data_IF_474817371279
#
_entry.id   IF_474817371279
#
_cell.length_a   1.000
_cell.length_b   1.000
_cell.length_c   1.000
_cell.angle_alpha   90.00
_cell.angle_beta   90.00
_cell.angle_gamma   90.00
#
_symmetry.space_group_name_H-M   'P 1'
#
loop_
_entity.id
_entity.type
_entity.pdbx_description
1 polymer ?
#
# COMPACT_ATOMS: atom_id res chain seq x y z
N UNK A 1 14.30 -26.20 3.81
CA UNK A 1 15.80 -26.38 3.50
C UNK A 1 16.08 -27.60 4.75
N UNK A 2 16.55 -28.69 5.00
CA UNK A 2 16.98 -29.28 6.20
C UNK A 2 18.03 -28.37 7.17
N UNK A 3 17.90 -28.58 8.28
CA UNK A 3 18.58 -27.98 9.10
C UNK A 3 18.02 -27.73 10.60
N UNK A 4 18.82 -27.05 11.51
CA UNK A 4 18.69 -26.85 12.63
C UNK A 4 17.72 -25.81 13.24
N UNK A 5 17.15 -25.07 12.05
CA UNK A 5 16.69 -23.80 11.95
C UNK A 5 15.22 -23.60 13.06
N UNK A 6 14.40 -22.99 12.97
CA UNK A 6 12.92 -22.99 13.11
C UNK A 6 11.95 -23.39 12.28
N UNK A 7 10.80 -23.93 12.32
CA UNK A 7 10.24 -24.49 11.68
C UNK A 7 9.65 -23.65 10.54
N UNK A 8 9.80 -22.83 9.29
CA UNK A 8 9.63 -22.08 8.37
C UNK A 8 8.37 -22.26 7.17
N UNK A 9 7.35 -21.18 6.61
CA UNK A 9 6.79 -21.75 5.69
C UNK A 9 7.36 -22.23 4.61
N UNK A 10 6.82 -22.56 3.55
CA UNK A 10 7.43 -22.78 2.31
C UNK A 10 6.45 -21.93 1.39
N UNK A 11 6.82 -20.28 1.78
CA UNK A 11 6.21 -19.52 1.04
C UNK A 11 7.65 -18.40 1.32
N UNK A 12 7.32 -17.08 0.44
CA UNK A 12 8.43 -15.77 0.75
C UNK A 12 7.60 -14.82 0.75
N UNK A 13 8.07 -13.52 0.96
CA UNK A 13 7.44 -12.03 0.86
C UNK A 13 9.09 -11.47 0.51
N UNK A 14 8.30 -10.69 -0.55
CA UNK A 14 9.72 -9.75 -0.62
C UNK A 14 9.09 -8.54 -0.80
N UNK A 15 9.69 -7.53 -0.38
CA UNK A 15 9.39 -6.04 -0.22
C UNK A 15 10.50 -5.51 -0.89
N UNK A 16 10.31 -4.77 -2.10
CA UNK A 16 11.38 -3.89 -3.10
C UNK A 16 10.79 -2.55 -3.12
N UNK A 17 11.26 -1.73 -3.43
CA UNK A 17 11.27 -0.47 -4.26
C UNK A 17 12.73 0.02 -5.62
N UNK A 18 11.26 0.78 -6.21
CA UNK A 18 11.93 1.34 -7.66
C UNK A 18 12.13 2.59 -7.62
N UNK A 19 13.18 3.58 -7.56
CA UNK A 19 13.15 4.93 -7.50
C UNK A 19 12.78 5.09 -9.48
N UNK A 20 11.70 5.80 -9.29
CA UNK A 20 10.74 5.93 -10.52
C UNK A 20 11.08 7.37 -11.05
N UNK A 21 11.37 8.03 -10.62
CA UNK A 21 12.12 9.74 -11.16
C UNK A 21 12.26 10.55 -9.96
N UNK A 22 13.35 11.30 -10.61
CA UNK A 22 14.26 12.71 -9.95
C UNK A 22 13.90 13.67 -10.40
N UNK A 23 13.40 14.69 -9.70
CA UNK A 23 13.06 16.09 -10.19
C UNK A 23 13.72 17.02 -8.86
N UNK A 24 14.05 18.49 -9.46
CA UNK A 24 14.87 19.45 -8.89
C UNK A 24 13.57 20.29 -9.25
N UNK A 25 13.22 21.26 -7.82
CA UNK A 25 12.69 22.42 -7.63
C UNK A 25 13.10 24.06 -8.79
N UNK A 26 12.35 24.17 -9.90
CA UNK A 26 12.48 25.52 -9.90
C UNK A 26 11.53 26.40 -10.66
N UNK A 27 12.12 27.68 -11.08
CA UNK A 27 11.19 28.89 -10.91
C UNK A 27 10.25 28.39 -11.50
N UNK A 28 9.92 27.63 -12.69
CA UNK A 28 8.62 27.44 -14.10
C UNK A 28 8.95 25.88 -13.49
N UNK A 29 8.52 25.57 -12.26
CA UNK A 29 8.17 23.89 -11.61
C UNK A 29 9.11 23.28 -11.37
N UNK A 30 9.11 22.12 -11.12
CA UNK A 30 9.89 20.93 -10.92
C UNK A 30 9.91 20.38 -12.35
N UNK A 31 11.86 20.32 -12.42
CA UNK A 31 12.10 19.81 -13.65
C UNK A 31 12.76 18.29 -13.05
N UNK A 32 12.49 17.54 -14.05
CA UNK A 32 13.02 15.92 -14.24
C UNK A 32 14.18 16.05 -14.75
N UNK A 33 14.95 14.94 -13.89
CA UNK A 33 16.57 15.15 -14.12
C UNK A 33 16.84 13.48 -14.07
N UNK A 34 15.79 12.76 -13.57
CA UNK A 34 15.94 11.31 -13.96
C UNK A 34 14.67 10.98 -14.31
N UNK A 35 14.54 9.81 -14.87
CA UNK A 35 13.17 8.89 -15.24
C UNK A 35 13.74 7.19 -15.30
N UNK A 36 13.43 6.10 -14.90
CA UNK A 36 13.42 4.99 -14.70
C UNK A 36 13.09 4.56 -16.42
N UNK A 37 13.72 4.25 -17.21
CA UNK A 37 13.67 3.93 -18.73
C UNK A 37 13.06 2.50 -18.77
N UNK A 38 12.89 1.74 -17.74
CA UNK A 38 12.28 -0.07 -17.85
C UNK A 38 11.28 0.10 -16.63
N UNK A 39 10.78 0.61 -15.78
CA UNK A 39 10.17 0.77 -14.68
C UNK A 39 10.13 -0.83 -14.23
N UNK A 40 9.81 -1.98 -15.24
CA UNK A 40 9.25 -2.99 -14.98
C UNK A 40 10.11 -4.22 -14.95
N UNK A 41 11.55 -3.87 -15.07
CA UNK A 41 12.64 -4.30 -15.21
C UNK A 41 13.57 -4.95 -13.68
N UNK A 42 13.57 -6.18 -13.76
CA UNK A 42 14.31 -6.91 -12.37
C UNK A 42 15.24 -6.03 -12.15
N UNK A 43 16.28 -4.87 -13.14
CA UNK A 43 17.13 -4.52 -12.91
C UNK A 43 16.95 -3.46 -12.19
N UNK A 44 15.73 -2.72 -11.59
CA UNK A 44 15.68 -1.82 -11.30
C UNK A 44 14.99 -1.89 -9.94
N UNK A 45 14.06 -2.90 -10.07
CA UNK A 45 13.77 -3.59 -8.45
C UNK A 45 14.47 -3.62 -7.70
N UNK A 46 14.64 -2.84 -6.97
CA UNK A 46 15.89 -3.17 -5.99
C UNK A 46 14.90 -4.16 -4.34
N UNK A 47 15.75 -5.07 -4.14
CA UNK A 47 14.96 -5.39 -2.67
C UNK A 47 15.41 -4.70 -1.79
N UNK A 48 14.62 -4.72 -0.30
CA UNK A 48 14.58 -4.30 0.84
C UNK A 48 14.38 -5.29 1.96
N UNK A 49 13.58 -6.15 1.52
CA UNK A 49 13.03 -7.35 2.85
C UNK A 49 12.96 -8.33 2.13
N UNK A 50 13.53 -9.18 2.56
CA UNK A 50 13.06 -10.98 2.57
C UNK A 50 12.83 -11.42 3.56
N UNK A 51 11.61 -12.25 3.64
CA UNK A 51 11.35 -13.16 4.56
C UNK A 51 10.75 -14.32 4.07
N UNK A 52 10.76 -15.26 5.04
CA UNK A 52 10.27 -16.63 4.90
C UNK A 52 8.48 -16.58 5.66
N UNK A 53 8.40 -16.01 5.15
CA UNK A 53 6.49 -15.59 5.53
C UNK A 53 5.17 -16.16 4.70
N UNK A 54 4.23 -16.21 5.40
CA UNK A 54 2.99 -16.53 3.98
C UNK A 54 2.46 -14.69 4.37
N UNK A 55 2.06 -14.50 3.02
CA UNK A 55 1.59 -12.97 2.83
C UNK A 55 0.27 -12.98 3.35
N UNK A 56 -0.28 -13.99 3.89
CA UNK A 56 -1.83 -14.19 4.43
C UNK A 56 -1.55 -14.64 6.02
N UNK A 57 -0.12 -14.39 6.57
CA UNK A 57 -0.06 -14.47 7.95
C UNK A 57 0.17 -12.80 8.31
N UNK A 58 -1.02 -12.40 8.68
CA UNK A 58 -0.72 -10.81 8.99
C UNK A 58 -0.28 -10.29 10.46
N UNK A 59 -0.21 -11.26 11.06
CA UNK A 59 0.62 -11.08 12.70
C UNK A 59 1.92 -11.35 12.23
N UNK A 60 2.68 -12.80 11.33
CA UNK A 60 4.35 -12.30 11.11
C UNK A 60 4.45 -11.21 9.88
N UNK A 61 3.28 -11.37 9.26
CA UNK A 61 4.01 -9.74 7.61
C UNK A 61 4.06 -8.41 8.62
N UNK A 62 2.88 -8.66 9.46
CA UNK A 62 3.15 -6.67 10.06
C UNK A 62 4.05 -6.83 11.31
N UNK A 63 4.64 -7.97 11.44
CA UNK A 63 5.87 -7.87 12.90
C UNK A 63 6.88 -7.78 11.91
N UNK A 64 7.30 -7.54 10.99
CA UNK A 64 8.34 -7.85 10.03
C UNK A 64 8.56 -6.66 9.21
N UNK A 65 7.33 -5.98 8.35
CA UNK A 65 7.17 -4.81 7.60
C UNK A 65 6.71 -3.54 8.60
N UNK A 66 6.67 -3.90 9.74
CA UNK A 66 5.91 -2.24 10.81
C UNK A 66 7.48 -1.94 10.35
N UNK A 67 8.83 -1.79 11.31
CA UNK A 67 9.91 -1.05 11.20
C UNK A 67 9.55 -0.13 9.74
N UNK A 68 9.91 -0.79 8.60
CA UNK A 68 10.54 -0.17 7.19
C UNK A 68 8.61 0.42 7.09
N UNK A 69 7.78 0.49 7.55
CA UNK A 69 6.80 0.94 7.42
C UNK A 69 6.64 2.74 8.01
N UNK A 70 7.64 2.08 9.44
CA UNK A 70 7.51 3.50 10.55
C UNK A 70 8.90 4.41 9.81
N UNK A 71 10.26 3.97 9.21
CA UNK A 71 10.62 4.52 8.54
C UNK A 71 10.36 5.17 7.65
N UNK A 72 9.34 4.43 6.35
CA UNK A 72 8.85 5.51 5.53
C UNK A 72 7.93 6.78 6.15
N UNK A 73 7.55 6.16 6.80
CA UNK A 73 6.27 7.68 7.59
C UNK A 73 7.23 8.42 8.01
N UNK A 74 8.93 8.32 8.64
CA UNK A 74 9.30 9.13 9.08
C UNK A 74 9.98 9.92 8.00
N UNK A 75 10.36 9.50 6.80
CA UNK A 75 11.18 9.95 5.49
C UNK A 75 10.13 10.49 5.21
N UNK A 76 8.88 10.74 4.70
CA UNK A 76 7.71 11.64 4.88
C UNK A 76 7.49 12.77 4.55
N UNK A 77 7.98 13.39 5.94
CA UNK A 77 8.49 14.77 6.41
C UNK A 77 10.20 14.87 6.98
N UNK A 78 10.95 14.09 6.59
CA UNK A 78 12.34 14.59 6.54
C UNK A 78 12.83 14.47 5.42
N UNK A 79 13.97 15.40 5.32
CA UNK A 79 15.12 15.57 4.54
C UNK A 79 16.36 14.90 4.34
N UNK A 80 16.67 14.34 3.08
CA UNK A 80 17.96 13.27 3.50
C UNK A 80 18.85 14.32 2.98
N UNK A 81 19.96 15.01 3.84
CA UNK A 81 21.39 15.25 3.23
C UNK A 81 22.31 14.33 2.82
N UNK A 82 22.70 14.31 1.40
CA UNK A 82 23.49 13.36 0.98
C UNK A 82 24.31 14.42 -0.05
N UNK A 83 26.07 13.79 0.05
CA UNK A 83 27.10 14.18 -0.68
C UNK A 83 26.88 13.28 -1.88
N UNK A 84 27.23 13.96 -3.15
CA UNK A 84 26.87 13.74 -4.69
C UNK A 84 27.95 14.36 -5.06
N UNK A 85 29.26 13.94 -5.83
CA UNK A 85 30.29 14.60 -6.61
C UNK A 85 30.88 15.41 -5.76
N UNK A 86 31.25 15.62 -4.58
CA UNK A 86 31.95 16.75 -3.60
C UNK A 86 31.18 17.77 -3.07
N UNK A 87 29.48 17.68 -3.81
CA UNK A 87 28.17 18.33 -3.40
C UNK A 87 26.98 18.23 -2.33
N UNK A 88 26.92 18.91 -1.22
CA UNK A 88 26.04 18.65 -0.23
C UNK A 88 24.49 18.59 -1.28
N UNK A 89 23.90 17.95 -1.08
CA UNK A 89 22.73 17.59 -1.59
C UNK A 89 21.06 17.53 -0.95
N UNK A 90 20.01 18.43 -1.01
CA UNK A 90 18.87 18.05 0.14
C UNK A 90 18.33 16.84 -1.11
N UNK A 91 17.12 15.62 0.10
CA UNK A 91 16.47 15.30 -1.01
C UNK A 91 14.86 14.93 -0.05
N UNK A 92 14.01 15.05 -1.10
CA UNK A 92 12.38 14.84 -0.09
C UNK A 92 12.26 13.16 -0.85
N UNK A 93 11.31 12.80 0.46
CA UNK A 93 11.05 11.35 -1.03
C UNK A 93 9.00 11.58 -1.57
N UNK A 94 8.66 11.08 -2.18
CA UNK A 94 7.54 10.64 -2.60
C UNK A 94 7.43 9.36 -2.77
N UNK A 95 6.64 7.98 -1.87
CA UNK A 95 6.68 6.50 -1.56
C UNK A 95 5.07 6.35 -2.41
N UNK A 96 5.23 5.94 -2.94
CA UNK A 96 3.79 5.34 -4.24
C UNK A 96 4.12 4.07 -4.06
N UNK A 97 2.82 3.35 -2.99
CA UNK A 97 2.84 2.03 -3.02
C UNK A 97 1.66 0.93 -4.28
N UNK A 98 2.16 1.45 -5.63
CA UNK A 98 1.31 0.55 -6.16
C UNK A 98 1.91 -1.11 -6.95
N UNK A 99 2.55 -1.23 -6.67
CA UNK A 99 3.31 -2.92 -6.97
C UNK A 99 2.28 -3.66 -5.84
N UNK A 100 1.60 -3.86 -5.77
CA UNK A 100 0.72 -4.78 -5.25
C UNK A 100 -0.85 -5.05 -5.53
N UNK A 101 -0.67 -7.12 -5.92
CA UNK A 101 -1.76 -7.42 -6.09
C UNK A 101 -3.13 -6.79 -5.35
N UNK A 102 -4.60 -7.03 -5.94
CA UNK A 102 -5.68 -6.96 -5.16
C UNK A 102 -5.81 -7.48 -3.80
N UNK A 103 -5.38 -8.31 -4.08
CA UNK A 103 -5.50 -9.65 -2.44
C UNK A 103 -4.55 -8.91 -1.85
N UNK A 104 -3.33 -7.95 -1.60
CA UNK A 104 -2.22 -7.91 -0.94
C UNK A 104 -3.00 -6.39 -0.56
N UNK A 105 -3.62 -5.86 -1.59
CA UNK A 105 -3.99 -4.20 -0.94
C UNK A 105 -5.17 -4.13 -0.28
N UNK A 106 -6.22 -5.23 0.05
CA UNK A 106 -7.24 -5.40 0.39
C UNK A 106 -7.01 -5.81 1.82
N UNK A 107 -5.69 -6.70 2.01
CA UNK A 107 -5.50 -6.92 2.98
C UNK A 107 -4.11 -6.20 4.23
N UNK A 108 -3.84 -5.28 3.23
CA UNK A 108 -2.91 -4.44 4.27
C UNK A 108 -3.94 -2.91 3.88
N UNK A 109 -4.67 -2.96 3.74
CA UNK A 109 -5.87 -1.59 3.78
C UNK A 109 -6.90 -1.66 4.41
N UNK A 110 -6.86 -3.23 5.28
CA UNK A 110 -8.00 -3.60 5.86
C UNK A 110 -9.54 -3.82 5.56
N UNK A 111 -9.97 -3.71 4.01
CA UNK A 111 -11.10 -4.29 3.16
C UNK A 111 -10.94 -6.11 3.32
N UNK A 112 -12.10 -5.79 3.14
CA UNK A 112 -12.85 -7.29 2.99
C UNK A 112 -11.98 -8.22 1.48
N UNK A 113 -11.84 -9.37 1.77
CA UNK A 113 -11.02 -10.44 0.67
C UNK A 113 -12.05 -9.98 -0.82
N UNK A 114 -11.40 -10.14 -2.28
CA UNK A 114 -12.20 -10.00 -3.28
C UNK A 114 -13.60 -10.67 -3.05
N UNK A 115 -13.93 -11.68 -3.03
CA UNK A 115 -15.17 -12.37 -2.28
C UNK A 115 -16.08 -11.31 -2.31
N UNK A 116 -16.22 -10.40 -1.44
CA UNK A 116 -17.03 -9.34 -0.80
C UNK A 116 -17.81 -8.47 -1.69
N UNK A 117 -18.72 -8.22 -1.05
CA UNK A 117 -20.03 -7.46 -2.19
C UNK A 117 -19.69 -6.26 -1.99
N UNK A 118 -18.11 -5.28 -1.60
CA UNK A 118 -17.60 -4.27 -2.47
C UNK A 118 -16.50 -4.46 -3.14
N UNK A 119 -16.50 -4.27 -4.18
CA UNK A 119 -15.85 -5.26 -5.27
C UNK A 119 -14.40 -4.27 -5.33
N UNK A 120 -14.50 -2.89 -5.24
CA UNK A 120 -13.36 -2.21 -5.71
C UNK A 120 -12.62 -1.39 -4.48
N UNK A 121 -10.81 -1.68 -4.81
CA UNK A 121 -10.22 -1.01 -3.97
C UNK A 121 -9.80 0.36 -4.30
N UNK A 122 -10.66 1.18 -4.61
CA UNK A 122 -10.92 2.57 -5.57
C UNK A 122 -11.92 3.31 -5.38
N UNK A 123 -13.10 2.50 -5.23
CA UNK A 123 -14.65 3.37 -4.93
C UNK A 123 -15.60 2.25 -3.62
N UNK A 124 -16.61 3.11 -3.68
CA UNK A 124 -17.31 1.78 -2.72
C UNK A 124 -18.68 1.25 -3.25
N UNK A 125 -18.41 1.22 -4.65
CA UNK A 125 -18.82 0.48 -5.16
C UNK A 125 -19.80 -0.89 -4.91
N UNK A 126 -20.98 -1.42 -4.46
CA UNK A 126 -21.22 -3.14 -4.77
C UNK A 126 -21.34 -3.55 -5.91
N UNK A 127 -20.73 -4.91 -5.76
CA UNK A 127 -21.07 -6.07 -7.13
C UNK A 127 -22.63 -5.49 -8.43
N UNK A 128 -23.45 -5.31 -7.43
CA UNK A 128 -24.78 -4.88 -7.87
C UNK A 128 -24.52 -3.58 -8.41
N UNK A 129 -24.13 -2.62 -7.79
CA UNK A 129 -24.21 -1.46 -8.62
C UNK A 129 -22.90 -1.08 -9.25
N UNK A 130 -21.83 -1.90 -9.27
CA UNK A 130 -21.16 -2.28 -10.88
C UNK A 130 -21.61 -2.52 -11.88
N UNK A 131 -22.60 -3.60 -11.68
CA UNK A 131 -23.39 -4.44 -12.87
C UNK A 131 -23.79 -3.55 -13.58
N UNK A 132 -24.28 -2.62 -13.24
CA UNK A 132 -25.42 -1.20 -13.37
C UNK A 132 -24.97 -0.59 -14.03
N UNK A 133 -24.03 -0.08 -12.96
CA UNK A 133 -23.49 1.20 -13.68
C UNK A 133 -21.54 0.59 -13.76
N UNK A 134 -21.35 0.32 -15.04
CA UNK A 134 -20.09 -0.36 -15.65
C UNK A 134 -19.15 0.78 -15.48
N UNK A 135 -19.31 1.83 -15.71
CA UNK A 135 -18.34 3.18 -16.03
C UNK A 135 -17.79 4.57 -15.60
N UNK A 136 -18.95 4.88 -14.66
CA UNK A 136 -19.35 6.19 -14.12
C UNK A 136 -19.28 5.97 -12.31
N UNK A 137 -17.98 5.73 -12.12
CA UNK A 137 -17.85 5.58 -10.66
C UNK A 137 -15.90 6.84 -10.82
N UNK A 138 -16.19 6.91 -9.97
CA UNK A 138 -14.76 7.84 -8.74
C UNK A 138 -13.96 7.53 -7.95
N UNK A 139 -13.02 7.62 -7.96
CA UNK A 139 -11.72 6.88 -6.61
C UNK A 139 -12.64 7.75 -5.48
N UNK A 140 -12.74 7.06 -4.31
CA UNK A 140 -13.10 7.89 -3.24
C UNK A 140 -12.27 7.24 -2.16
N UNK A 141 -11.83 5.90 -2.11
CA UNK A 141 -11.03 5.16 -0.79
C UNK A 141 -9.30 5.85 -1.20
N UNK A 142 -9.21 5.80 0.12
CA UNK A 142 -7.38 6.27 0.69
C UNK A 142 -7.50 5.86 1.87
N UNK A 143 -5.95 5.74 2.28
CA UNK A 143 -5.72 4.95 3.16
C UNK A 143 -6.06 5.81 4.56
N UNK A 144 -6.21 7.02 4.73
CA UNK A 144 -6.76 7.93 5.96
C UNK A 144 -8.01 7.81 5.70
N UNK A 145 -8.98 7.39 4.86
CA UNK A 145 -10.42 7.32 4.98
C UNK A 145 -10.04 5.77 5.43
N UNK A 146 -9.52 4.80 5.09
CA UNK A 146 -9.80 3.37 5.75
C UNK A 146 -9.58 3.17 7.03
N UNK A 147 -8.23 4.18 7.50
CA UNK A 147 -8.22 4.27 9.08
C UNK A 147 -9.30 5.02 10.16
N UNK A 148 -9.98 5.73 9.59
CA UNK A 148 -11.02 6.60 10.06
C UNK A 148 -12.32 5.72 9.83
N UNK A 149 -12.56 4.94 8.90
CA UNK A 149 -13.77 3.82 8.57
C UNK A 149 -12.71 2.88 9.31
N UNK A 150 -12.41 2.51 9.74
CA UNK A 150 -11.93 1.14 11.00
C UNK A 150 -11.92 1.50 12.39
N UNK A 151 -11.92 2.94 12.40
CA UNK A 151 -11.90 3.32 14.06
C UNK A 151 -13.54 3.66 13.77
N UNK A 152 -14.32 3.38 13.12
CA UNK A 152 -15.56 3.41 13.75
C UNK A 152 -16.45 2.88 13.63
N UNK A 153 -16.01 1.06 12.56
CA UNK A 153 -16.07 0.42 12.83
C UNK A 153 -15.57 -0.62 14.10
N UNK A 154 -14.33 -0.14 14.65
CA UNK A 154 -13.86 -0.50 16.11
C UNK A 154 -14.99 -0.28 17.49
N UNK A 155 -15.25 1.17 17.45
CA UNK A 155 -16.12 1.96 18.32
C UNK A 155 -17.43 1.81 17.96
N UNK A 156 -18.06 1.40 16.73
CA UNK A 156 -19.53 1.33 16.45
C UNK A 156 -20.56 2.40 17.45
N UNK A 157 -20.12 3.53 16.91
CA UNK A 157 -20.37 5.13 17.89
C UNK A 157 -22.51 5.15 17.80
N UNK A 158 -22.57 4.71 16.97
CA UNK A 158 -24.27 4.51 15.86
C UNK A 158 -24.86 3.42 17.27
N UNK A 159 -24.11 2.29 17.51
CA UNK A 159 -25.13 0.97 17.95
C UNK A 159 -25.35 0.47 16.82
N UNK A 160 -24.74 0.69 15.90
CA UNK A 160 -25.76 -0.14 14.57
C UNK A 160 -25.28 -1.37 14.92
N UNK A 161 -26.61 -2.63 13.67
CA UNK A 161 -26.11 -3.92 13.44
C UNK A 161 -25.01 -4.15 13.04
N UNK A 162 -24.52 -5.33 12.96
CA UNK A 162 -23.26 -6.09 12.25
C UNK A 162 -23.24 -5.71 10.58
N UNK A 163 -24.58 -5.77 9.89
CA UNK A 163 -24.66 -5.78 8.38
C UNK A 163 -24.58 -3.92 8.13
N UNK A 164 -25.17 -3.13 9.28
CA UNK A 164 -25.96 -1.68 9.24
C UNK A 164 -24.41 -1.14 8.88
N UNK A 165 -23.26 -1.56 10.20
CA UNK A 165 -21.95 -0.95 10.87
C UNK A 165 -21.25 -1.13 9.40
N UNK A 166 -21.22 -2.63 8.97
CA UNK A 166 -20.35 -2.93 7.48
C UNK A 166 -21.02 -2.55 6.48
N UNK A 167 -22.12 -1.86 6.11
CA UNK A 167 -22.52 -0.60 5.00
C UNK A 167 -21.60 0.56 5.52
N UNK A 168 -22.29 0.89 6.60
CA UNK A 168 -21.30 2.22 6.68
C UNK A 168 -19.95 2.47 7.11
N UNK A 169 -19.15 1.58 7.14
CA UNK A 169 -17.85 1.68 6.65
C UNK A 169 -17.31 0.91 5.42
N UNK A 170 -18.15 0.27 4.74
CA UNK A 170 -18.11 -0.58 3.19
C UNK A 170 -17.31 -1.26 3.09
N UNK A 171 -17.06 -2.14 4.26
CA UNK A 171 -16.30 -3.48 3.76
C UNK A 171 -15.09 -3.05 4.69
N UNK A 172 -14.57 -1.77 5.12
CA UNK A 172 -13.53 -1.51 6.15
C UNK A 172 -13.32 -2.33 7.53
N UNK A 173 -12.87 -3.39 7.66
CA UNK A 173 -12.67 -4.09 9.52
C UNK A 173 -11.92 -4.89 10.07
N UNK A 174 -10.62 -4.70 9.25
CA UNK A 174 -9.35 -4.45 9.63
C UNK A 174 -8.75 -2.86 9.87
N UNK A 175 -7.37 -2.64 10.51
CA UNK A 175 -6.71 -1.55 10.40
C UNK A 175 -5.75 -1.98 9.90
N UNK A 176 -6.28 -0.65 8.79
CA UNK A 176 -5.05 -0.35 7.15
C UNK A 176 -3.37 -0.39 8.11
N UNK A 177 -2.56 -0.77 7.92
CA UNK A 177 -1.16 -0.88 7.89
C UNK A 177 -0.13 -0.29 6.85
N UNK A 178 -0.53 -0.89 5.85
CA UNK A 178 0.74 0.05 4.83
C UNK A 178 -0.38 1.07 3.95
N UNK A 179 -0.05 2.70 3.46
CA UNK A 179 -0.10 3.24 3.09
C UNK A 179 -0.13 2.76 1.42
N UNK A 180 -1.10 2.21 0.83
CA UNK A 180 -1.37 2.20 -0.50
C UNK A 180 -1.71 3.64 -1.85
N UNK A 181 -1.04 3.32 -2.91
CA UNK A 181 -1.77 4.31 -3.59
C UNK A 181 -3.37 3.94 -4.30
N UNK A 182 -4.15 4.53 -4.21
CA UNK A 182 -5.74 4.06 -5.36
C UNK A 182 -4.65 3.79 -7.00
N UNK A 183 -4.77 2.90 -7.19
CA UNK A 183 -4.47 2.60 -8.45
C UNK A 183 -4.46 0.80 -9.00
N UNK A 184 -4.17 0.62 -10.02
CA UNK A 184 -4.54 -1.05 -10.70
C UNK A 184 -3.29 -1.25 -10.74
N UNK A 185 -3.30 -2.56 -10.51
CA UNK A 185 -1.82 -3.18 -10.99
C UNK A 185 -2.06 -3.88 -12.60
N UNK A 186 -1.36 -3.79 -13.60
CA UNK A 186 -1.16 -3.98 -15.09
C UNK A 186 -1.19 -5.44 -15.35
N UNK A 187 -0.27 -5.81 -14.19
CA UNK A 187 0.02 -7.53 -14.48
C UNK A 187 -1.01 -8.53 -14.18
N UNK A 188 -1.59 -8.15 -13.22
CA UNK A 188 -2.57 -9.07 -12.72
C UNK A 188 -3.96 -8.78 -13.38
#
# INVERSE_FOLDING_TARGET
KHGCGPAVPEKAVRFSFTIMTISVSSSNGPVRIFEEAKPNSELCCKPLCLMLADESDHETLTAILSPIVAEREAMKTSELLLEIGGILRHFTFVFRGTGYDEKLVRDVEGMEASGSQYICTLCDSTRVEASQNLVFHSITRSHTENLQRYETWRANPYHESAEELRDRVKGVSAKPFIETLPSIDALH
#
